data_IF_378035999199
#
_entry.id   IF_378035999199
#
_cell.length_a   1.000
_cell.length_b   1.000
_cell.length_c   1.000
_cell.angle_alpha   90.00
_cell.angle_beta   90.00
_cell.angle_gamma   90.00
#
_symmetry.space_group_name_H-M   'P 1'
#
loop_
_entity.id
_entity.type
_entity.pdbx_description
1 polymer ?
#
# COMPACT_ATOMS: atom_id res chain seq x y z
N UNK A 1 -10.96 -1.28 8.09
CA UNK A 1 -12.71 -1.06 8.65
C UNK A 1 -12.81 -0.54 10.07
N UNK A 2 -12.52 -1.66 10.92
CA UNK A 2 -12.42 -1.39 12.09
C UNK A 2 -11.72 -0.45 12.69
N UNK A 3 -10.23 -0.46 12.68
CA UNK A 3 -9.37 0.59 12.52
C UNK A 3 -9.70 1.77 12.33
N UNK A 4 -10.23 2.24 11.13
CA UNK A 4 -10.21 3.39 10.67
C UNK A 4 -12.01 3.81 11.06
N UNK A 5 -12.72 3.19 11.42
CA UNK A 5 -13.58 3.72 12.36
C UNK A 5 -13.40 4.00 13.86
N UNK A 6 -12.26 3.36 14.59
CA UNK A 6 -12.18 3.82 15.57
C UNK A 6 -11.34 4.81 15.33
N UNK A 7 -10.34 5.73 14.51
CA UNK A 7 -9.65 6.19 14.62
C UNK A 7 -10.44 7.87 13.98
N UNK A 8 -11.16 7.98 13.27
CA UNK A 8 -12.38 8.87 13.05
C UNK A 8 -12.73 9.27 14.27
N UNK A 9 -13.42 8.37 15.32
CA UNK A 9 -14.02 8.20 16.68
C UNK A 9 -13.20 8.88 17.54
N UNK A 10 -11.65 8.53 17.32
CA UNK A 10 -11.02 9.47 18.06
C UNK A 10 -10.72 10.53 18.12
N UNK A 11 -11.14 10.93 16.24
CA UNK A 11 -10.45 12.14 15.74
C UNK A 11 -11.73 13.13 16.06
N UNK A 12 -12.79 12.48 16.76
CA UNK A 12 -14.46 13.08 16.38
C UNK A 12 -15.00 13.72 15.43
N UNK A 13 -14.39 13.00 14.50
CA UNK A 13 -14.91 13.21 13.24
C UNK A 13 -16.44 12.11 13.11
N UNK A 14 -17.33 13.11 13.16
CA UNK A 14 -18.89 12.18 12.59
C UNK A 14 -19.14 11.68 11.87
N UNK A 15 -18.14 11.19 10.94
CA UNK A 15 -18.28 10.17 10.29
C UNK A 15 -18.56 8.56 10.38
N UNK A 16 -19.91 8.03 10.15
CA UNK A 16 -20.33 6.88 10.35
C UNK A 16 -20.38 6.13 9.44
N UNK A 17 -19.06 5.00 9.82
CA UNK A 17 -18.65 4.22 8.55
C UNK A 17 -19.27 2.57 9.00
N UNK A 18 -20.45 2.23 8.22
CA UNK A 18 -20.76 1.04 7.87
C UNK A 18 -19.45 -0.69 7.66
N UNK A 19 -18.96 -0.25 9.10
CA UNK A 19 -17.41 -1.37 8.98
C UNK A 19 -17.69 -2.29 8.54
N UNK A 20 -18.47 -2.96 8.93
CA UNK A 20 -19.30 -4.37 8.51
C UNK A 20 -19.44 -4.35 7.24
N UNK A 21 -20.06 -3.61 6.60
CA UNK A 21 -20.75 -3.85 4.73
C UNK A 21 -19.60 -3.55 4.34
N UNK A 22 -18.11 -2.49 4.94
CA UNK A 22 -16.93 -2.25 4.35
C UNK A 22 -16.20 -3.45 4.41
N UNK A 23 -16.01 -4.22 5.36
CA UNK A 23 -15.32 -5.27 5.73
C UNK A 23 -15.51 -6.70 4.22
N UNK A 24 -17.35 -6.75 4.22
CA UNK A 24 -17.82 -7.28 3.38
C UNK A 24 -17.76 -6.94 1.99
N UNK A 25 -17.75 -5.81 1.68
CA UNK A 25 -17.42 -5.41 0.26
C UNK A 25 -15.92 -5.38 -0.19
N UNK A 26 -14.98 -5.38 0.68
CA UNK A 26 -13.34 -5.51 0.29
C UNK A 26 -13.82 -7.34 0.55
N UNK A 27 -13.95 -8.37 1.06
CA UNK A 27 -13.86 -9.61 1.55
C UNK A 27 -14.20 -10.49 0.13
N UNK A 28 -15.63 -9.91 -0.70
CA UNK A 28 -16.01 -10.12 -2.15
C UNK A 28 -15.29 -9.37 -3.14
N UNK A 29 -14.56 -8.14 -2.82
CA UNK A 29 -14.28 -7.78 -4.02
C UNK A 29 -12.59 -8.28 -3.98
N UNK A 30 -11.75 -8.82 -3.19
CA UNK A 30 -10.54 -8.82 -3.19
C UNK A 30 -10.02 -10.18 -2.32
N UNK A 31 -10.72 -10.64 -1.59
CA UNK A 31 -10.46 -12.09 -0.98
C UNK A 31 -11.11 -13.18 -1.78
N UNK A 32 -12.33 -12.54 -2.43
CA UNK A 32 -12.94 -14.12 -3.09
C UNK A 32 -11.79 -13.70 -4.53
N UNK A 33 -11.73 -13.23 -5.51
CA UNK A 33 -11.00 -13.02 -6.46
C UNK A 33 -9.36 -13.66 -6.18
N UNK A 34 -8.72 -13.27 -4.83
CA UNK A 34 -7.62 -14.11 -4.50
C UNK A 34 -7.52 -15.43 -4.65
N UNK A 35 -8.43 -15.98 -3.25
CA UNK A 35 -8.95 -17.60 -3.45
C UNK A 35 -9.21 -18.00 -5.00
N UNK A 36 -9.92 -17.56 -5.78
CA UNK A 36 -9.80 -18.08 -7.14
C UNK A 36 -8.87 -18.13 -7.50
N UNK A 37 -8.12 -17.09 -7.82
CA UNK A 37 -6.77 -17.02 -8.62
C UNK A 37 -5.72 -18.13 -7.90
N UNK A 38 -5.85 -18.09 -6.79
CA UNK A 38 -4.50 -18.81 -6.23
C UNK A 38 -4.91 -21.05 -6.07
N UNK A 39 -6.76 -20.97 -6.28
CA UNK A 39 -6.97 -22.47 -6.40
C UNK A 39 -7.08 -22.39 -8.05
N UNK A 40 -6.62 -21.66 -8.79
CA UNK A 40 -7.03 -22.02 -10.36
C UNK A 40 -5.21 -22.39 -10.68
N UNK A 41 -4.14 -21.32 -9.92
CA UNK A 41 -2.63 -21.06 -10.10
C UNK A 41 -2.20 -22.55 -10.55
N UNK A 42 -2.27 -23.76 -9.89
CA UNK A 42 -1.75 -25.05 -10.81
C UNK A 42 -1.76 -25.52 -11.99
N UNK A 43 -3.29 -24.92 -12.55
CA UNK A 43 -3.61 -24.82 -13.86
C UNK A 43 -3.42 -23.85 -14.73
N UNK A 44 -3.12 -23.08 -14.20
CA UNK A 44 -3.10 -21.82 -15.43
C UNK A 44 -1.25 -21.15 -14.94
N UNK A 45 -0.89 -21.30 -14.20
CA UNK A 45 0.80 -21.06 -14.40
C UNK A 45 1.62 -20.89 -15.30
N UNK A 46 1.28 -22.20 -16.33
CA UNK A 46 2.12 -22.41 -17.39
C UNK A 46 2.08 -21.80 -18.83
N UNK A 47 0.62 -21.37 -18.69
CA UNK A 47 -0.41 -20.78 -19.92
C UNK A 47 -0.44 -19.65 -19.47
N UNK A 48 0.02 -18.75 -18.15
CA UNK A 48 -0.05 -17.62 -18.07
C UNK A 48 1.36 -16.85 -18.16
N UNK A 49 2.40 -17.89 -18.05
CA UNK A 49 3.50 -17.43 -17.77
C UNK A 49 4.47 -16.25 -18.89
N UNK A 50 3.96 -16.81 -20.18
CA UNK A 50 4.10 -15.76 -21.45
C UNK A 50 3.80 -14.27 -21.26
N UNK A 51 2.37 -14.14 -20.51
CA UNK A 51 1.96 -13.32 -20.47
C UNK A 51 2.48 -12.23 -19.52
N UNK A 52 3.16 -12.66 -18.33
CA UNK A 52 3.53 -12.28 -17.18
C UNK A 52 4.24 -10.38 -16.87
N UNK A 53 4.62 -10.15 -18.39
CA UNK A 53 4.77 -8.66 -19.01
C UNK A 53 4.07 -8.54 -19.05
N UNK A 54 2.95 -8.09 -19.99
CA UNK A 54 1.52 -7.85 -20.27
C UNK A 54 0.58 -7.68 -18.96
N UNK A 55 0.60 -8.44 -18.15
CA UNK A 55 -0.42 -8.36 -17.34
C UNK A 55 0.32 -7.86 -15.64
N UNK A 56 2.02 -7.54 -15.65
CA UNK A 56 2.19 -6.35 -15.08
C UNK A 56 2.38 -4.86 -15.69
N UNK A 57 2.05 -4.53 -17.23
CA UNK A 57 1.90 -3.40 -17.50
C UNK A 57 1.05 -2.93 -17.32
N UNK A 58 -0.25 -4.15 -17.34
CA UNK A 58 -1.98 -3.70 -17.04
C UNK A 58 -2.08 -3.37 -15.68
N UNK A 59 -1.41 -4.02 -14.76
CA UNK A 59 -1.40 -3.70 -13.29
C UNK A 59 -1.02 -2.63 -12.98
N UNK A 60 -0.10 -1.88 -13.43
CA UNK A 60 0.65 -0.59 -13.60
C UNK A 60 -0.29 0.56 -13.92
N UNK A 61 -1.08 0.09 -15.43
CA UNK A 61 -1.77 0.89 -15.73
C UNK A 61 -3.02 1.26 -15.23
N UNK A 62 -3.50 -0.28 -14.51
CA UNK A 62 -4.49 0.59 -13.09
C UNK A 62 -4.48 1.32 -11.99
N UNK A 63 -2.74 1.01 -12.03
CA UNK A 63 -2.53 1.91 -10.25
C UNK A 63 -2.48 3.26 -11.00
N UNK A 64 -1.50 3.31 -12.50
CA UNK A 64 -1.83 5.10 -12.82
C UNK A 64 -3.11 5.52 -13.54
N UNK A 65 -4.44 4.29 -13.68
CA UNK A 65 -5.50 4.95 -13.60
C UNK A 65 -6.23 5.63 -12.00
N UNK A 66 -5.95 4.54 -11.32
CA UNK A 66 -6.20 5.06 -9.39
C UNK A 66 -6.10 6.62 -9.08
N UNK A 67 -4.63 6.84 -9.54
CA UNK A 67 -3.89 8.05 -9.25
C UNK A 67 -4.71 8.71 -10.01
N UNK A 68 -4.62 8.79 -11.10
CA UNK A 68 -5.27 10.20 -12.39
C UNK A 68 -6.63 10.32 -11.89
N UNK A 69 -7.89 9.08 -11.25
CA UNK A 69 -8.98 9.28 -10.92
C UNK A 69 -9.00 9.84 -9.51
N UNK A 70 -7.98 9.99 -8.51
CA UNK A 70 -8.30 10.37 -7.80
C UNK A 70 -7.64 11.91 -6.94
N UNK A 71 -6.74 12.75 -8.21
CA UNK A 71 -5.84 13.59 -8.33
C UNK A 71 -6.83 14.69 -8.83
N UNK A 72 -8.11 14.13 -9.80
CA UNK A 72 -9.06 14.34 -10.82
C UNK A 72 -9.90 15.05 -9.72
N UNK A 73 -10.62 13.94 -9.24
CA UNK A 73 -11.87 14.33 -8.45
C UNK A 73 -11.28 15.16 -7.77
N UNK A 74 -10.03 15.32 -7.14
CA UNK A 74 -9.20 16.58 -6.20
C UNK A 74 -9.15 18.04 -6.61
N UNK A 75 -8.69 18.00 -7.86
CA UNK A 75 -8.24 19.05 -8.58
C UNK A 75 -7.91 20.45 -7.84
N UNK A 76 -9.32 21.09 -7.97
CA UNK A 76 -9.39 22.31 -7.24
C UNK A 76 -9.00 22.60 -5.51
N UNK A 77 -9.22 21.62 -4.88
CA UNK A 77 -8.88 21.63 -3.71
C UNK A 77 -7.05 21.20 -3.65
N UNK A 78 -6.76 20.71 -4.31
CA UNK A 78 -5.28 19.99 -4.67
C UNK A 78 -4.45 21.71 -4.57
N UNK A 79 -4.81 22.26 -5.59
CA UNK A 79 -4.13 23.60 -5.64
C UNK A 79 -4.45 24.51 -4.99
N UNK A 80 -5.34 24.55 -3.71
CA UNK A 80 -6.08 25.46 -2.77
C UNK A 80 -4.83 24.93 -1.55
N UNK A 81 -4.97 23.93 -1.40
CA UNK A 81 -3.63 23.33 -0.12
C UNK A 81 -2.55 23.60 -0.68
N UNK A 82 -1.84 24.26 -1.63
CA UNK A 82 -0.45 24.85 -2.22
C UNK A 82 0.46 23.77 -1.19
N UNK A 83 1.16 24.65 -0.35
CA UNK A 83 2.59 23.90 0.16
C UNK A 83 2.25 22.85 1.02
N UNK A 84 1.01 22.71 1.92
CA UNK A 84 0.40 21.44 2.98
C UNK A 84 0.48 20.41 1.88
N UNK A 85 0.38 20.24 0.38
CA UNK A 85 0.55 18.83 0.10
C UNK A 85 2.51 18.33 0.10
N UNK A 86 3.37 19.42 0.39
CA UNK A 86 4.49 18.95 0.61
C UNK A 86 5.13 18.35 1.83
N UNK A 87 4.29 19.07 2.77
CA UNK A 87 4.34 18.55 4.44
C UNK A 87 3.90 17.71 4.03
N UNK A 88 2.35 17.02 3.60
CA UNK A 88 1.83 15.50 3.51
C UNK A 88 2.89 14.66 3.00
N UNK A 89 3.48 14.94 1.83
CA UNK A 89 4.27 14.39 1.27
C UNK A 89 5.44 13.60 2.34
N UNK A 90 6.26 14.71 3.01
CA UNK A 90 6.84 14.50 3.62
C UNK A 90 6.64 14.00 5.27
N UNK A 91 5.93 13.88 5.61
CA UNK A 91 5.40 12.96 6.31
C UNK A 91 5.50 11.71 6.27
N UNK A 92 4.51 11.46 4.98
CA UNK A 92 4.83 9.96 4.58
C UNK A 92 6.18 9.18 4.08
N UNK A 93 7.05 10.54 3.52
CA UNK A 93 8.69 9.24 3.76
C UNK A 93 8.99 9.49 4.85
N UNK A 94 9.05 10.33 6.16
CA UNK A 94 9.30 10.00 7.59
C UNK A 94 7.96 8.72 8.18
N UNK A 95 7.25 9.06 7.99
CA UNK A 95 6.36 7.92 8.20
C UNK A 95 6.49 6.08 7.74
N UNK A 96 7.48 6.44 6.62
CA UNK A 96 7.68 4.96 6.49
C UNK A 96 9.14 4.86 6.65
N UNK A 97 9.93 5.30 6.78
CA UNK A 97 11.52 5.31 7.38
C UNK A 97 11.24 4.87 8.77
N UNK A 98 10.09 5.88 9.40
CA UNK A 98 9.79 4.81 10.44
C UNK A 98 9.60 3.50 11.04
N UNK A 99 8.41 3.28 10.13
CA UNK A 99 7.93 1.85 9.87
C UNK A 99 9.25 0.99 10.01
N UNK A 100 9.95 1.08 8.59
CA UNK A 100 11.04 0.36 8.28
C UNK A 100 12.08 0.37 9.52
N UNK A 101 12.58 1.27 9.39
CA UNK A 101 13.05 1.22 11.31
C UNK A 101 12.58 0.33 12.71
N UNK A 102 11.58 1.06 12.60
CA UNK A 102 10.68 -0.30 13.76
C UNK A 102 10.73 -1.59 13.28
N UNK A 103 10.18 -1.94 12.17
CA UNK A 103 10.25 -3.39 11.86
C UNK A 103 11.10 -4.11 12.01
N UNK A 104 12.85 -3.44 11.31
CA UNK A 104 14.15 -4.15 11.24
C UNK A 104 14.29 -4.17 12.71
N UNK A 105 13.70 -3.34 13.41
CA UNK A 105 14.39 -3.35 15.24
C UNK A 105 13.40 -4.80 15.70
N UNK A 106 12.14 -4.83 15.32
CA UNK A 106 11.57 -5.43 15.86
C UNK A 106 12.17 -6.86 15.11
N UNK A 107 12.55 -7.33 14.18
CA UNK A 107 12.98 -8.72 13.55
C UNK A 107 13.83 -8.77 14.28
N UNK A 108 14.96 -8.06 14.67
CA UNK A 108 16.20 -8.54 15.57
C UNK A 108 15.59 -8.86 17.15
N UNK A 109 14.80 -8.24 17.59
CA UNK A 109 14.74 -8.48 18.78
C UNK A 109 13.53 -9.81 18.83
N UNK A 110 12.92 -10.33 18.03
CA UNK A 110 12.48 -11.59 18.15
C UNK A 110 13.45 -12.56 17.11
N UNK A 111 14.52 -11.89 17.30
CA UNK A 111 15.78 -12.98 16.61
C UNK A 111 15.78 -13.75 14.72
N UNK A 112 14.74 -13.37 14.05
CA UNK A 112 15.04 -13.35 12.62
C UNK A 112 16.22 -13.51 11.91
N UNK A 113 16.58 -14.64 11.02
CA UNK A 113 17.81 -14.26 10.21
C UNK A 113 16.90 -13.10 9.14
N UNK A 114 18.50 -13.33 8.38
CA UNK A 114 18.85 -12.16 7.71
C UNK A 114 17.56 -11.87 6.66
N UNK A 115 17.63 -13.57 5.07
CA UNK A 115 16.47 -13.39 4.91
C UNK A 115 14.95 -12.97 4.98
N UNK A 116 14.61 -13.66 6.58
CA UNK A 116 13.23 -13.21 7.24
C UNK A 116 13.68 -11.93 7.33
N UNK A 117 14.50 -11.72 7.80
CA UNK A 117 14.48 -9.88 8.40
C UNK A 117 14.20 -8.70 7.45
N UNK A 118 14.90 -9.01 6.38
CA UNK A 118 14.59 -8.39 4.80
C UNK A 118 13.45 -8.17 4.33
N UNK A 119 12.44 -9.80 4.54
CA UNK A 119 10.84 -9.68 3.86
C UNK A 119 10.23 -9.24 4.92
N UNK A 120 10.33 -9.49 6.26
CA UNK A 120 9.45 -9.00 7.29
C UNK A 120 9.66 -7.23 6.86
N UNK A 121 10.70 -6.55 7.46
CA UNK A 121 11.22 -5.04 7.28
C UNK A 121 10.49 -4.56 5.97
N UNK A 122 10.85 -5.07 5.01
CA UNK A 122 9.92 -4.68 3.44
C UNK A 122 8.28 -5.08 3.41
N UNK A 123 7.98 -6.01 3.75
CA UNK A 123 6.74 -6.51 3.53
C UNK A 123 5.56 -6.05 4.42
N UNK A 124 6.21 -5.65 5.53
CA UNK A 124 5.06 -5.34 6.41
C UNK A 124 5.00 -3.94 6.36
N UNK A 125 5.81 -3.09 5.68
CA UNK A 125 5.98 -1.40 5.11
C UNK A 125 4.70 -1.03 4.53
N UNK A 126 5.22 -2.10 3.60
CA UNK A 126 4.10 -1.61 2.03
C UNK A 126 2.46 -1.87 2.46
N UNK A 127 1.96 -0.89 1.80
CA UNK A 127 0.42 -0.75 1.88
C UNK A 127 0.48 -0.80 0.40
N UNK A 128 -0.66 -1.34 0.22
CA UNK A 128 -1.55 -1.69 -1.45
C UNK A 128 -2.61 -0.69 -1.41
N UNK A 129 -1.88 0.34 -2.06
CA UNK A 129 -2.82 1.83 -3.28
C UNK A 129 -4.26 1.16 -2.92
N UNK A 130 -4.43 0.16 -4.07
CA UNK A 130 -5.61 -0.39 -4.72
C UNK A 130 -6.55 -0.65 -3.65
N UNK A 131 -6.58 -0.89 -2.51
CA UNK A 131 -7.44 -1.55 -1.48
C UNK A 131 -7.54 -0.33 -0.64
N UNK A 132 -6.81 1.00 -0.51
CA UNK A 132 -7.28 2.33 -0.01
C UNK A 132 -8.27 2.78 -0.87
N UNK A 133 -7.86 2.84 -2.22
CA UNK A 133 -8.27 3.21 -2.93
C UNK A 133 -10.23 2.23 -3.19
N UNK A 134 -10.87 1.33 -3.52
CA UNK A 134 -11.16 0.92 -2.88
C UNK A 134 -12.59 1.17 -1.58
N UNK A 135 -12.08 1.48 -0.35
CA UNK A 135 -12.42 2.20 0.48
C UNK A 135 -12.71 3.72 0.30
N UNK A 136 -11.52 4.32 -0.29
CA UNK A 136 -11.83 5.80 -0.06
C UNK A 136 -12.92 6.01 -1.64
N UNK A 137 -13.06 5.09 -2.68
CA UNK A 137 -14.03 5.50 -3.99
C UNK A 137 -15.79 4.98 -3.13
N UNK A 138 -15.53 4.03 -2.52
CA UNK A 138 -16.86 3.53 -2.10
C UNK A 138 -17.30 4.34 -1.06
N UNK A 139 -16.59 5.13 0.01
CA UNK A 139 -16.76 5.87 1.49
C UNK A 139 -16.46 6.93 1.38
N UNK A 140 -15.62 7.17 0.64
CA UNK A 140 -15.18 9.04 1.39
C UNK A 140 -15.16 9.69 -0.02
N UNK A 141 -14.94 9.46 -1.48
CA UNK A 141 -14.63 10.07 -2.45
C UNK A 141 -15.74 11.18 -2.44
N UNK A 142 -17.10 10.84 -2.31
CA UNK A 142 -18.01 12.09 -2.15
C UNK A 142 -18.04 13.25 -1.07
N UNK A 143 -17.23 13.18 -0.47
CA UNK A 143 -17.45 14.37 0.94
C UNK A 143 -16.19 14.75 1.58
N UNK A 144 -14.89 13.55 0.73
CA UNK A 144 -13.59 14.01 1.08
C UNK A 144 -12.56 13.66 0.02
N UNK A 145 -12.79 13.69 -1.03
CA UNK A 145 -12.03 13.62 -2.31
C UNK A 145 -10.51 13.30 -2.02
N UNK A 146 -10.34 14.75 -1.34
CA UNK A 146 -8.48 14.34 -1.13
C UNK A 146 -7.88 13.50 -0.22
N UNK A 147 -8.76 12.58 0.79
CA UNK A 147 -8.63 11.68 1.82
C UNK A 147 -7.41 10.84 0.74
N UNK A 148 -7.71 10.69 0.22
CA UNK A 148 -7.03 9.11 -0.67
C UNK A 148 -5.12 9.90 -1.25
N UNK A 149 -5.26 11.08 -1.18
CA UNK A 149 -3.91 11.46 -1.48
C UNK A 149 -2.52 11.33 -0.76
N UNK A 150 -2.74 11.37 1.05
CA UNK A 150 -1.61 10.57 1.48
C UNK A 150 -1.81 8.83 1.39
N UNK A 151 -2.26 8.58 1.08
CA UNK A 151 -2.33 7.32 0.27
C UNK A 151 -1.26 7.16 -1.10
N UNK A 152 -2.03 8.19 -1.59
CA UNK A 152 -0.63 8.11 -3.55
C UNK A 152 0.59 8.35 -2.70
N UNK A 153 0.72 9.78 -2.02
CA UNK A 153 1.70 10.10 -1.74
C UNK A 153 2.73 8.77 -1.01
N UNK A 154 2.56 7.96 0.27
CA UNK A 154 2.94 7.00 0.64
C UNK A 154 3.22 5.96 -0.72
N UNK A 155 2.79 5.54 -1.18
CA UNK A 155 2.29 4.72 -2.45
C UNK A 155 4.05 4.71 -3.17
N UNK A 156 3.86 6.35 -3.44
CA UNK A 156 4.66 6.92 -4.57
C UNK A 156 6.10 6.44 -3.60
N UNK A 157 6.48 6.91 -2.01
CA UNK A 157 7.53 7.07 -1.38
C UNK A 157 8.01 5.55 -1.21
N UNK A 158 7.02 4.40 -0.69
CA UNK A 158 7.08 3.05 -0.62
C UNK A 158 8.07 2.56 -1.94
N UNK A 159 7.64 2.69 -3.21
CA UNK A 159 8.00 2.12 -4.36
C UNK A 159 9.53 2.42 -4.47
N UNK A 160 9.67 3.62 -3.99
CA UNK A 160 11.08 4.46 -4.62
C UNK A 160 12.22 3.60 -3.09
N UNK A 161 11.75 3.94 -2.15
CA UNK A 161 12.43 3.32 -1.10
C UNK A 161 13.27 2.37 -0.64
N UNK A 162 11.72 1.66 -0.93
CA UNK A 162 12.17 -0.25 -0.59
C UNK A 162 12.96 -1.07 -1.52
N UNK A 163 13.03 0.11 -2.70
CA UNK A 163 13.84 -0.60 -4.19
C UNK A 163 15.08 -0.16 -3.55
N UNK A 164 15.77 0.76 -3.06
CA UNK A 164 17.18 0.90 -2.46
C UNK A 164 17.35 -0.02 -0.81
N UNK A 165 16.55 -0.23 -0.07
CA UNK A 165 16.65 -0.90 0.81
C UNK A 165 16.65 -2.11 0.65
N UNK A 166 15.55 -2.88 -0.61
CA UNK A 166 15.52 -4.51 -0.93
C UNK A 166 17.42 -4.28 -1.44
N UNK A 167 17.79 -3.13 -1.90
CA UNK A 167 19.38 -3.31 -2.50
C UNK A 167 20.27 -3.65 -1.56
N UNK A 168 20.23 -2.70 -0.67
CA UNK A 168 21.04 -2.87 0.58
C UNK A 168 20.81 -4.12 1.16
N UNK A 169 19.61 -5.14 1.56
CA UNK A 169 19.68 -6.21 2.32
C UNK A 169 20.29 -7.08 1.17
N UNK A 170 20.15 -7.24 -0.24
CA UNK A 170 20.32 -8.27 -1.13
C UNK A 170 21.81 -8.24 -0.94
N UNK A 171 22.65 -7.05 -1.02
CA UNK A 171 25.08 -6.74 -0.95
C UNK A 171 25.08 -7.27 0.35
N UNK A 172 24.43 -7.29 1.67
CA UNK A 172 24.55 -8.11 3.08
C UNK A 172 24.18 -9.49 3.15
N UNK A 173 23.57 -10.05 2.00
CA UNK A 173 23.20 -11.54 2.14
C UNK A 173 24.47 -11.87 0.95
N UNK A 174 24.54 -11.58 0.24
CA UNK A 174 25.76 -11.64 -0.69
C UNK A 174 27.33 -11.17 -0.11
N UNK A 175 27.36 -10.51 1.01
CA UNK A 175 28.93 -10.36 1.73
C UNK A 175 28.78 -11.30 2.84
N UNK A 176 27.27 -12.35 3.41
CA UNK A 176 27.45 -13.01 4.46
C UNK A 176 27.49 -14.29 3.74
N UNK A 177 27.29 -14.54 2.59
CA UNK A 177 27.71 -15.61 1.48
C UNK A 177 29.06 -16.30 1.35
N UNK A 178 29.70 -15.26 1.02
CA UNK A 178 31.77 -15.29 0.65
C UNK A 178 31.99 -14.96 1.89
N UNK A 179 32.17 -15.55 2.95
CA UNK A 179 32.78 -15.24 4.29
C UNK A 179 32.62 -17.08 4.75
#
# INVERSE_FOLDING_TARGET
PIMVNLMLQMGHVSIELPALQMLLGLTLKVLVPIVIGQSLRPWLKSKIAPFSKAISIFNQSIVLMIILNAVSSSTHRILEAGPVLFLVFLFMIGLHIFILLFNKTTAGVIGLDLPSTAAFTIHTSQKTLTISYLVWAGYFAAEYPMALIPGIAYHLTQMIMDTFVAQLFRNRVEQAANI
#
